data_IF_370246997984
#
_entry.id   IF_370246997984
#
_cell.length_a   1.000
_cell.length_b   1.000
_cell.length_c   1.000
_cell.angle_alpha   90.00
_cell.angle_beta   90.00
_cell.angle_gamma   90.00
#
_symmetry.space_group_name_H-M   'P 1'
#
loop_
_entity.id
_entity.type
_entity.pdbx_description
1 polymer ?
#
# COMPACT_ATOMS: atom_id res chain seq x y z
N UNK A 1 0.58 64.06 -7.47
CA UNK A 1 1.35 63.11 -6.68
C UNK A 1 0.63 61.37 -6.62
N UNK A 2 -0.33 61.40 -6.59
CA UNK A 2 -0.80 59.91 -6.91
C UNK A 2 -0.94 59.26 -7.84
N UNK A 3 -1.11 59.88 -9.45
CA UNK A 3 -0.92 59.54 -10.64
C UNK A 3 0.81 59.13 -10.81
N UNK A 4 1.53 59.88 -10.18
CA UNK A 4 3.37 59.24 -10.45
C UNK A 4 3.36 58.14 -9.50
N UNK A 5 2.58 57.94 -8.96
CA UNK A 5 2.83 56.84 -7.88
C UNK A 5 2.62 55.43 -8.72
N UNK A 6 0.97 55.49 -8.23
CA UNK A 6 0.55 54.42 -9.55
C UNK A 6 0.94 53.83 -10.83
N UNK A 7 1.57 54.75 -11.77
CA UNK A 7 1.89 54.99 -12.84
C UNK A 7 3.69 54.23 -12.56
N UNK A 8 4.65 54.67 -11.40
CA UNK A 8 5.63 54.19 -11.35
C UNK A 8 5.37 52.72 -10.78
N UNK A 9 4.80 52.68 -9.82
CA UNK A 9 4.23 50.88 -9.52
C UNK A 9 3.86 50.02 -10.62
N UNK A 10 2.92 50.45 -11.42
CA UNK A 10 2.49 49.37 -12.84
C UNK A 10 4.19 49.67 -13.45
N UNK A 11 4.88 49.80 -14.17
CA UNK A 11 5.80 50.32 -14.46
C UNK A 11 7.17 49.68 -14.16
N UNK A 12 7.31 49.52 -12.52
CA UNK A 12 8.30 48.76 -11.94
C UNK A 12 7.81 47.16 -12.11
N UNK A 13 6.41 46.84 -11.67
CA UNK A 13 6.20 45.08 -11.66
C UNK A 13 6.35 44.91 -13.62
N UNK A 14 6.20 45.54 -14.07
CA UNK A 14 6.00 45.38 -15.60
C UNK A 14 8.05 45.34 -16.14
N UNK A 15 8.65 46.04 -15.34
CA UNK A 15 9.74 45.98 -15.90
C UNK A 15 10.56 44.54 -15.06
N UNK A 16 10.40 44.18 -13.92
CA UNK A 16 10.59 43.04 -13.72
C UNK A 16 9.77 41.80 -14.48
N UNK A 17 9.42 41.60 -14.91
CA UNK A 17 8.79 40.94 -15.96
C UNK A 17 9.40 40.70 -17.12
N UNK A 18 9.48 42.13 -17.81
CA UNK A 18 10.48 42.09 -19.04
C UNK A 18 12.04 41.55 -18.50
N UNK A 19 12.50 41.63 -17.69
CA UNK A 19 14.13 41.08 -16.86
C UNK A 19 13.77 39.29 -17.05
N UNK A 20 12.54 38.98 -16.10
CA UNK A 20 12.55 37.71 -15.99
C UNK A 20 12.16 37.08 -17.60
N UNK A 21 11.83 37.70 -18.66
CA UNK A 21 12.08 37.29 -20.05
C UNK A 21 12.72 36.96 -20.45
N UNK A 22 13.71 38.21 -20.38
CA UNK A 22 15.18 38.53 -20.80
C UNK A 22 15.83 37.86 -20.39
N UNK A 23 16.47 36.88 -19.35
CA UNK A 23 16.77 36.07 -18.32
C UNK A 23 16.48 34.49 -19.14
N UNK A 24 15.15 34.43 -19.09
CA UNK A 24 14.38 33.02 -19.61
C UNK A 24 15.07 32.57 -21.31
N UNK A 25 15.12 33.64 -22.04
CA UNK A 25 15.67 33.75 -23.32
C UNK A 25 17.14 33.08 -23.27
N UNK A 26 17.80 33.99 -22.80
CA UNK A 26 19.55 33.78 -22.63
C UNK A 26 19.55 32.37 -21.78
N UNK A 27 19.02 31.85 -20.99
CA UNK A 27 19.19 30.77 -20.42
C UNK A 27 18.81 29.44 -21.77
N UNK A 28 17.30 29.75 -22.57
CA UNK A 28 16.95 28.66 -23.45
C UNK A 28 17.69 28.48 -24.71
N UNK A 29 18.71 29.74 -24.92
CA UNK A 29 19.50 30.10 -26.23
C UNK A 29 21.09 29.27 -25.90
N UNK A 30 21.56 29.60 -24.64
CA UNK A 30 22.59 29.15 -24.71
C UNK A 30 22.51 27.42 -24.25
N UNK A 31 21.27 27.08 -23.19
CA UNK A 31 21.05 25.24 -23.48
C UNK A 31 20.99 24.82 -24.62
N UNK A 32 20.26 25.41 -25.43
CA UNK A 32 20.24 25.14 -26.72
C UNK A 32 21.55 25.09 -28.15
N UNK A 33 22.46 26.10 -27.50
CA UNK A 33 23.86 25.73 -28.15
C UNK A 33 24.38 24.48 -27.77
N UNK A 34 24.59 24.82 -26.23
CA UNK A 34 25.05 23.64 -25.57
C UNK A 34 24.69 22.25 -25.65
N UNK A 35 23.30 22.07 -25.89
CA UNK A 35 23.07 20.63 -26.73
C UNK A 35 23.40 20.15 -27.56
N UNK A 36 23.04 21.27 -28.53
CA UNK A 36 23.56 20.56 -30.27
C UNK A 36 25.17 20.45 -30.16
N UNK A 37 25.64 21.48 -29.18
CA UNK A 37 26.98 20.72 -29.30
C UNK A 37 27.62 19.50 -28.95
N UNK A 38 26.89 18.89 -27.96
CA UNK A 38 27.49 17.76 -27.24
C UNK A 38 26.02 16.66 -27.87
N UNK A 39 25.29 17.12 -28.71
CA UNK A 39 24.36 15.61 -28.59
C UNK A 39 24.90 14.35 -29.80
N UNK A 40 25.79 14.76 -30.83
CA UNK A 40 26.44 14.11 -31.27
C UNK A 40 27.60 13.62 -30.59
N UNK A 41 28.47 13.76 -29.37
CA UNK A 41 29.18 13.31 -28.61
C UNK A 41 28.83 11.73 -28.47
N UNK A 42 29.91 10.57 -28.86
CA UNK A 42 29.77 9.32 -28.61
C UNK A 42 29.21 9.20 -27.24
N UNK A 43 29.92 9.78 -26.14
CA UNK A 43 29.59 9.24 -24.58
C UNK A 43 27.91 9.75 -24.30
N UNK A 44 28.01 11.02 -25.06
CA UNK A 44 26.01 11.26 -24.86
C UNK A 44 25.16 10.51 -25.54
N UNK A 45 25.47 9.97 -26.74
CA UNK A 45 24.69 9.36 -27.47
C UNK A 45 24.48 7.45 -26.37
N UNK A 46 25.51 6.86 -25.96
CA UNK A 46 26.22 6.03 -25.10
C UNK A 46 25.09 6.32 -23.69
N UNK A 47 24.81 7.41 -22.96
CA UNK A 47 24.14 7.94 -22.15
C UNK A 47 22.29 7.35 -22.53
N UNK A 48 22.20 8.01 -23.14
CA UNK A 48 21.08 7.87 -23.92
C UNK A 48 20.51 6.65 -24.04
N UNK A 49 21.20 5.68 -24.78
CA UNK A 49 21.01 4.32 -25.09
C UNK A 49 20.69 3.34 -23.48
N UNK A 50 21.85 3.87 -22.76
CA UNK A 50 22.10 3.27 -21.73
C UNK A 50 21.11 3.32 -20.48
N UNK A 51 20.58 4.77 -20.18
CA UNK A 51 19.62 5.47 -19.59
C UNK A 51 18.04 4.66 -19.24
N UNK A 52 17.30 4.89 -20.75
CA UNK A 52 15.89 3.69 -20.39
C UNK A 52 16.00 2.47 -20.21
N UNK A 53 17.50 1.87 -20.86
CA UNK A 53 17.87 0.20 -19.98
C UNK A 53 17.66 0.19 -18.73
N UNK A 54 18.46 1.29 -17.81
CA UNK A 54 18.46 1.04 -16.38
C UNK A 54 17.06 1.51 -15.69
N UNK A 55 16.05 2.07 -16.45
CA UNK A 55 14.82 2.09 -15.79
C UNK A 55 14.01 0.74 -16.25
N UNK A 56 14.24 0.29 -17.34
CA UNK A 56 13.70 -1.50 -17.22
C UNK A 56 14.30 -2.95 -16.44
N UNK A 57 15.33 -2.20 -16.05
CA UNK A 57 15.99 -3.37 -15.52
C UNK A 57 15.28 -2.97 -13.92
N UNK A 58 15.05 -1.83 -13.56
CA UNK A 58 14.82 -1.38 -12.03
C UNK A 58 13.43 -2.04 -12.33
N UNK A 59 12.63 -1.67 -13.06
CA UNK A 59 11.17 -2.15 -13.13
C UNK A 59 11.08 -3.74 -13.46
N UNK A 60 12.08 -4.24 -14.11
CA UNK A 60 11.99 -5.84 -14.04
C UNK A 60 12.62 -5.88 -12.57
N UNK A 61 13.06 -5.91 -12.23
CA UNK A 61 13.50 -6.30 -10.97
C UNK A 61 12.46 -6.18 -9.76
N UNK A 62 12.15 -4.86 -9.63
CA UNK A 62 10.59 -4.26 -8.83
C UNK A 62 9.47 -5.67 -9.12
N UNK A 63 9.31 -5.52 -10.15
CA UNK A 63 8.33 -7.19 -10.81
C UNK A 63 8.61 -8.62 -10.33
N UNK A 64 9.69 -8.67 -10.35
CA UNK A 64 10.40 -9.94 -9.56
C UNK A 64 9.66 -10.21 -8.18
N UNK A 65 10.25 -8.85 -7.59
CA UNK A 65 10.35 -8.92 -6.19
C UNK A 65 8.60 -8.82 -5.99
N UNK A 66 7.58 -8.44 -6.52
CA UNK A 66 6.27 -8.06 -6.36
C UNK A 66 5.90 -9.48 -6.64
N UNK A 67 6.46 -10.02 -7.53
CA UNK A 67 5.82 -11.88 -7.88
C UNK A 67 6.27 -12.63 -6.60
N UNK A 68 7.20 -12.54 -5.83
CA UNK A 68 7.77 -13.30 -4.48
C UNK A 68 7.04 -13.16 -3.46
N UNK A 69 6.59 -11.83 -3.21
CA UNK A 69 5.82 -11.32 -2.60
C UNK A 69 4.31 -11.64 -2.15
N UNK A 70 3.62 -12.11 -3.93
CA UNK A 70 2.42 -12.45 -4.34
C UNK A 70 2.57 -14.01 -3.68
N UNK A 71 2.98 -14.63 -3.84
CA UNK A 71 3.46 -15.98 -4.06
C UNK A 71 3.42 -16.33 -2.22
N UNK A 72 4.66 -15.76 -1.69
CA UNK A 72 4.33 -16.24 -0.38
C UNK A 72 3.04 -15.43 -0.01
N UNK A 73 2.41 -14.46 -0.23
CA UNK A 73 0.90 -14.12 0.22
C UNK A 73 -0.34 -15.12 0.14
N UNK A 74 0.37 -15.63 -1.27
CA UNK A 74 -0.93 -16.80 -1.35
C UNK A 74 -1.06 -18.07 -0.57
N UNK A 75 0.56 -18.49 -0.36
CA UNK A 75 0.67 -19.20 0.00
C UNK A 75 0.48 -19.48 1.84
N UNK A 76 0.76 -18.31 2.76
CA UNK A 76 0.43 -17.99 3.81
C UNK A 76 -1.47 -17.78 3.52
N UNK A 77 -2.39 -17.50 2.90
CA UNK A 77 -3.18 -17.82 2.91
C UNK A 77 -3.78 -18.72 2.34
N UNK A 78 -3.35 -19.39 1.77
CA UNK A 78 -3.94 -20.81 1.64
C UNK A 78 -3.67 -21.70 3.28
N UNK A 79 -2.58 -21.39 3.51
CA UNK A 79 -2.41 -22.07 4.94
C UNK A 79 -3.63 -21.60 6.11
N UNK A 80 -3.48 -20.08 6.06
CA UNK A 80 -4.35 -19.47 7.02
C UNK A 80 -5.88 -20.31 7.01
N UNK A 81 -6.52 -20.02 5.84
CA UNK A 81 -7.63 -20.83 5.28
C UNK A 81 -7.56 -22.43 5.75
N UNK A 82 -7.08 -22.60 5.53
CA UNK A 82 -6.76 -24.41 6.22
C UNK A 82 -6.84 -24.88 7.65
N UNK A 83 -5.68 -23.78 8.16
CA UNK A 83 -6.36 -23.74 9.54
C UNK A 83 -7.59 -23.14 10.49
N UNK A 84 -8.44 -22.33 9.39
CA UNK A 84 -9.68 -21.70 9.76
C UNK A 84 -10.42 -22.70 9.34
N UNK A 85 -10.32 -23.60 8.64
CA UNK A 85 -11.62 -24.76 8.78
C UNK A 85 -10.96 -25.72 9.49
N UNK A 86 -10.09 -26.69 10.12
CA UNK A 86 -9.81 -27.17 10.64
C UNK A 86 -10.04 -26.22 12.09
N UNK A 87 -10.34 -24.87 12.89
CA UNK A 87 -10.90 -24.86 13.71
C UNK A 87 -11.97 -24.53 14.21
N UNK A 88 -12.60 -24.22 12.99
CA UNK A 88 -14.53 -23.96 12.66
C UNK A 88 -15.29 -25.55 12.84
N UNK A 89 -14.00 -26.73 12.10
CA UNK A 89 -14.54 -28.16 12.51
C UNK A 89 -14.37 -28.57 14.10
N UNK A 90 -13.12 -28.36 14.79
CA UNK A 90 -13.25 -28.14 16.47
C UNK A 90 -14.63 -27.84 16.91
N UNK A 91 -14.75 -26.46 16.78
CA UNK A 91 -15.37 -25.85 17.04
C UNK A 91 -16.75 -26.26 17.57
N UNK A 92 -16.98 -27.21 16.55
CA UNK A 92 -18.43 -28.05 15.84
C UNK A 92 -18.70 -29.01 16.86
N UNK A 93 -17.36 -29.66 16.81
CA UNK A 93 -17.53 -31.19 17.65
C UNK A 93 -17.54 -30.76 19.24
N UNK A 94 -16.88 -29.57 19.80
CA UNK A 94 -16.47 -28.96 21.01
C UNK A 94 -17.99 -28.36 21.36
N UNK A 95 -18.73 -27.84 20.85
CA UNK A 95 -20.27 -27.68 21.03
C UNK A 95 -20.77 -28.79 21.32
N UNK A 96 -20.81 -29.81 19.88
CA UNK A 96 -21.59 -30.81 20.56
C UNK A 96 -21.59 -31.69 21.84
N UNK A 97 -20.14 -32.07 22.33
CA UNK A 97 -19.62 -32.35 23.62
C UNK A 97 -20.17 -31.63 24.46
N UNK A 98 -20.24 -30.42 24.57
CA UNK A 98 -20.53 -29.49 25.74
C UNK A 98 -21.79 -29.62 26.00
N UNK A 99 -22.77 -29.95 24.50
CA UNK A 99 -24.59 -30.23 24.89
C UNK A 99 -24.56 -31.44 25.81
N UNK A 100 -24.23 -32.12 25.19
CA UNK A 100 -23.97 -33.99 25.08
C UNK A 100 -23.61 -33.92 27.10
N UNK A 101 -22.43 -33.69 27.31
CA UNK A 101 -22.31 -33.22 28.84
C UNK A 101 -23.73 -32.37 29.44
N UNK A 102 -23.90 -30.88 29.06
CA UNK A 102 -24.91 -30.59 29.97
C UNK A 102 -26.38 -31.26 30.43
N UNK A 103 -26.47 -32.12 28.80
CA UNK A 103 -27.97 -33.31 29.04
C UNK A 103 -27.61 -34.00 30.15
N UNK A 104 -26.32 -34.82 30.27
CA UNK A 104 -25.83 -35.88 30.97
C UNK A 104 -26.32 -35.01 32.50
N UNK A 105 -25.69 -34.35 33.05
CA UNK A 105 -25.61 -33.64 34.38
C UNK A 105 -26.84 -33.09 34.42
N UNK A 106 -28.13 -32.58 33.50
CA UNK A 106 -29.09 -32.23 33.89
C UNK A 106 -29.69 -33.41 34.37
N UNK A 107 -29.90 -35.07 33.73
CA UNK A 107 -30.62 -36.35 33.79
C UNK A 107 -30.06 -36.69 35.49
N UNK A 108 -28.56 -36.48 35.65
CA UNK A 108 -28.14 -36.86 36.89
C UNK A 108 -28.66 -35.93 37.97
N UNK A 109 -29.06 -34.82 37.87
CA UNK A 109 -29.29 -34.15 38.76
C UNK A 109 -30.65 -34.28 38.91
N UNK A 110 -31.56 -34.15 38.22
CA UNK A 110 -32.91 -34.87 38.38
C UNK A 110 -32.75 -36.45 38.88
N UNK A 111 -32.25 -37.52 38.32
CA UNK A 111 -32.02 -38.52 39.34
C UNK A 111 -32.10 -38.37 40.49
N UNK A 112 -30.87 -37.56 40.88
CA UNK A 112 -30.34 -37.04 42.19
C UNK A 112 -31.81 -36.46 43.36
N UNK A 113 -32.52 -35.51 42.35
CA UNK A 113 -33.44 -35.29 42.99
C UNK A 113 -34.46 -35.86 43.52
N UNK A 114 -35.11 -36.91 42.84
CA UNK A 114 -35.87 -37.62 42.59
C UNK A 114 -35.30 -38.96 43.82
N UNK A 115 -34.08 -39.58 44.16
CA UNK A 115 -33.93 -40.35 44.77
C UNK A 115 -33.73 -39.22 46.33
N UNK A 116 -33.69 -38.19 46.37
CA UNK A 116 -33.38 -37.35 47.76
C UNK A 116 -35.16 -36.96 48.28
N UNK A 117 -35.85 -37.20 47.42
CA UNK A 117 -37.05 -36.86 47.33
C UNK A 117 -38.10 -38.11 47.78
N UNK A 118 -37.86 -38.80 47.76
CA UNK A 118 -38.23 -40.62 47.72
C UNK A 118 -38.02 -40.63 49.11
N UNK A 119 -36.51 -40.21 49.26
CA UNK A 119 -35.81 -40.77 51.20
C UNK A 119 -36.21 -39.34 51.85
N UNK A 120 -36.97 -38.33 51.69
CA UNK A 120 -37.92 -37.42 52.68
C UNK A 120 -39.44 -38.06 53.13
N UNK A 121 -39.18 -38.87 52.18
CA UNK A 121 -41.04 -39.59 52.60
C UNK A 121 -41.26 -40.56 53.05
N UNK A 122 -40.28 -41.32 53.72
CA UNK A 122 -40.21 -42.48 54.50
C UNK A 122 -39.47 -41.89 55.54
#
# INVERSE_FOLDING_TARGET
MVQALSRGFLMRREFSKMMERRESIYAIQYNIRSFMNVKTWPWMKLYFKIKPLLQSAETEKELANMKENYEKMTADLAKALATKKQMEEKLVALTQEKNDLALQVASVSEKTTLITGTFTFI
#
